data_IF_800479364677
#
_entry.id   IF_800479364677
#
_cell.length_a   1.000
_cell.length_b   1.000
_cell.length_c   1.000
_cell.angle_alpha   90.00
_cell.angle_beta   90.00
_cell.angle_gamma   90.00
#
_symmetry.space_group_name_H-M   'P 1'
#
loop_
_entity.id
_entity.type
_entity.pdbx_description
1 polymer ?
#
# COMPACT_ATOMS: atom_id res chain seq x y z
N UNK A 1 4.39 4.99 -5.04
CA UNK A 1 3.82 3.84 -4.42
C UNK A 1 3.58 4.06 -3.10
N UNK A 2 2.86 3.73 -2.10
CA UNK A 2 2.54 4.08 -1.18
C UNK A 2 2.73 2.96 0.13
N UNK A 3 3.88 2.77 0.85
CA UNK A 3 4.21 1.86 1.96
C UNK A 3 3.84 2.13 2.96
N UNK A 4 3.43 0.86 3.55
CA UNK A 4 2.82 0.41 4.66
C UNK A 4 2.63 1.12 6.11
N UNK A 5 3.77 2.09 6.10
CA UNK A 5 4.02 2.97 7.25
C UNK A 5 3.19 4.30 6.91
N UNK A 6 3.02 4.95 6.01
CA UNK A 6 2.39 5.70 5.30
C UNK A 6 0.86 5.44 5.53
N UNK A 7 0.71 4.23 4.96
CA UNK A 7 -0.71 3.63 5.54
C UNK A 7 -1.36 3.49 6.88
N UNK A 8 -0.45 2.97 7.43
CA UNK A 8 -0.91 3.19 8.84
C UNK A 8 -0.98 4.80 9.68
N UNK A 9 0.05 5.42 9.19
CA UNK A 9 -0.02 6.64 9.41
C UNK A 9 -1.36 7.52 9.19
N UNK A 10 -1.78 7.61 8.34
CA UNK A 10 -3.39 7.73 7.14
C UNK A 10 -4.35 7.27 7.81
N UNK A 11 -4.19 5.86 8.87
CA UNK A 11 -5.07 5.26 9.45
C UNK A 11 -5.34 5.65 10.88
N UNK A 12 -3.93 5.98 11.31
CA UNK A 12 -4.47 6.15 13.02
C UNK A 12 -4.57 7.74 13.02
N UNK A 13 -4.27 8.85 11.55
CA UNK A 13 -5.02 10.01 11.84
C UNK A 13 -6.47 9.87 11.73
N UNK A 14 -6.73 9.26 10.81
CA UNK A 14 -8.07 8.92 10.60
C UNK A 14 -8.88 8.20 12.00
N UNK A 15 -8.69 7.14 12.98
CA UNK A 15 -8.97 6.99 13.77
C UNK A 15 -9.10 8.18 14.95
N UNK A 16 -8.04 9.00 14.82
CA UNK A 16 -8.32 10.04 15.96
C UNK A 16 -9.28 11.29 15.52
N UNK A 17 -10.31 10.86 14.41
CA UNK A 17 -11.22 11.54 13.82
C UNK A 17 -10.78 12.64 13.12
N UNK A 18 -9.68 12.74 12.26
CA UNK A 18 -9.31 13.91 11.08
C UNK A 18 -10.52 13.16 10.12
N UNK A 19 -10.49 14.30 9.46
CA UNK A 19 -11.45 14.36 8.43
C UNK A 19 -10.58 13.70 6.58
N UNK A 20 -10.76 12.78 5.92
CA UNK A 20 -10.82 12.10 4.95
C UNK A 20 -10.53 12.80 3.87
N UNK A 21 -11.00 14.17 3.72
CA UNK A 21 -10.74 15.48 3.24
C UNK A 21 -9.05 15.62 2.89
N UNK A 22 -9.04 16.03 4.28
CA UNK A 22 -7.62 16.81 5.27
C UNK A 22 -6.81 15.70 4.81
N UNK A 23 -6.47 14.34 5.13
CA UNK A 23 -5.76 13.66 4.92
C UNK A 23 -5.25 13.14 3.61
N UNK A 24 -6.48 12.78 2.77
CA UNK A 24 -6.07 12.92 0.92
C UNK A 24 -5.22 14.18 0.67
N UNK A 25 -5.28 16.02 1.25
CA UNK A 25 -4.62 16.65 0.73
C UNK A 25 -3.28 16.63 1.42
N UNK A 26 -2.85 16.32 2.48
CA UNK A 26 -1.51 15.86 3.53
C UNK A 26 -0.72 15.04 2.70
N UNK A 27 -1.66 13.81 2.35
CA UNK A 27 -0.58 12.68 1.79
C UNK A 27 -0.43 12.48 0.41
N UNK A 28 -1.31 13.82 -0.69
CA UNK A 28 -1.23 13.44 -1.96
C UNK A 28 -2.69 12.40 -2.08
N UNK A 29 -3.64 11.82 -1.65
CA UNK A 29 -4.25 10.82 -1.81
C UNK A 29 -5.17 11.23 -2.85
N UNK A 30 -5.28 10.49 -3.78
CA UNK A 30 -6.71 11.30 -5.28
C UNK A 30 -8.02 10.71 -4.32
N UNK A 31 -8.10 9.80 -4.16
CA UNK A 31 -9.68 9.56 -3.45
C UNK A 31 -9.82 9.07 -1.90
N UNK A 32 -10.99 9.06 -1.57
CA UNK A 32 -11.17 8.54 0.14
C UNK A 32 -11.49 7.38 0.14
N UNK A 33 -12.36 6.87 -1.50
CA UNK A 33 -12.19 5.04 -1.44
C UNK A 33 -10.76 4.46 -0.99
N UNK A 34 -9.68 4.99 -1.52
CA UNK A 34 -8.87 4.66 -1.21
C UNK A 34 -8.17 4.15 0.15
N UNK A 35 -8.70 5.21 1.51
CA UNK A 35 -8.30 5.13 2.92
C UNK A 35 -9.21 4.30 3.42
N UNK A 36 -10.86 4.46 2.84
CA UNK A 36 -11.56 3.06 3.31
C UNK A 36 -11.03 1.34 3.31
N UNK A 37 -10.02 1.28 1.71
CA UNK A 37 -9.73 0.49 1.31
C UNK A 37 -8.82 -0.49 2.68
N UNK A 38 -8.20 0.95 2.53
CA UNK A 38 -7.26 0.59 3.81
C UNK A 38 -7.40 0.29 4.78
N UNK A 39 -8.88 0.88 5.52
CA UNK A 39 -9.08 0.67 6.59
C UNK A 39 -9.84 -0.44 6.61
N UNK A 40 -10.69 -0.95 5.64
CA UNK A 40 -11.37 -2.40 5.75
C UNK A 40 -10.45 -3.40 5.49
N UNK A 41 -8.82 -3.24 4.61
CA UNK A 41 -8.01 -4.65 4.62
C UNK A 41 -7.33 -3.69 5.76
N UNK A 42 -7.06 -3.01 7.04
CA UNK A 42 -6.57 -3.24 8.29
C UNK A 42 -7.14 -3.96 9.24
N UNK A 43 -8.97 -3.95 9.09
CA UNK A 43 -9.79 -4.48 10.06
C UNK A 43 -9.42 -5.98 9.87
N UNK A 44 -9.77 -6.73 8.25
CA UNK A 44 -9.69 -7.75 8.26
C UNK A 44 -8.26 -8.48 8.03
N UNK A 45 -7.44 -8.02 7.86
CA UNK A 45 -5.58 -8.54 8.04
C UNK A 45 -4.95 -8.13 8.72
N UNK A 46 -4.98 -7.12 9.53
CA UNK A 46 -4.37 -6.63 10.89
C UNK A 46 -3.28 -5.13 9.69
N UNK A 47 -1.88 -5.43 9.88
CA UNK A 47 -0.65 -4.66 9.39
C UNK A 47 -0.51 -5.29 8.09
N UNK A 48 -0.41 -7.04 8.05
CA UNK A 48 -0.45 -7.56 6.76
C UNK A 48 -1.69 -7.00 5.50
N UNK A 49 -2.40 -6.65 5.81
CA UNK A 49 -3.24 -5.90 4.68
C UNK A 49 -3.12 -4.32 4.02
N UNK A 50 -1.98 -3.85 5.45
CA UNK A 50 -1.15 -2.69 4.50
C UNK A 50 0.06 -2.71 3.80
N UNK A 51 0.59 -3.95 4.09
CA UNK A 51 1.65 -4.48 3.20
C UNK A 51 1.42 -3.96 1.49
N UNK A 52 2.28 -3.63 0.84
CA UNK A 52 2.06 -3.64 -0.61
C UNK A 52 2.85 -4.69 -0.69
N UNK A 53 1.66 -6.31 -1.27
CA UNK A 53 2.42 -7.15 -1.96
C UNK A 53 2.69 -6.80 -3.37
N UNK A 54 4.10 -5.69 -3.39
CA UNK A 54 4.32 -5.55 -4.66
C UNK A 54 5.27 -6.79 -4.89
N UNK A 55 4.56 -7.69 -5.20
CA UNK A 55 5.43 -8.78 -5.82
C UNK A 55 5.98 -7.85 -7.24
N UNK A 56 7.53 -7.77 -6.49
CA UNK A 56 8.08 -7.42 -7.65
C UNK A 56 8.68 -8.58 -8.05
N UNK A 57 7.90 -8.65 -8.97
CA UNK A 57 8.35 -9.68 -9.60
C UNK A 57 9.40 -9.25 -11.11
N UNK A 58 10.22 -9.73 -10.03
CA UNK A 58 11.65 -9.00 -10.84
C UNK A 58 12.12 -10.79 -11.52
N UNK A 59 11.30 -10.24 -13.26
CA UNK A 59 11.76 -11.61 -13.68
C UNK A 59 12.62 -11.13 -14.50
N UNK A 60 13.69 -12.14 -13.66
CA UNK A 60 15.55 -11.52 -13.44
C UNK A 60 15.68 -12.60 -15.16
N UNK A 61 15.66 -11.90 -15.96
CA UNK A 61 15.96 -12.18 -17.50
C UNK A 61 17.45 -13.03 -17.49
N UNK A 62 17.97 -13.51 -16.18
CA UNK A 62 19.24 -14.01 -16.84
C UNK A 62 19.10 -15.63 -16.83
N UNK A 63 18.09 -15.88 -17.23
CA UNK A 63 18.21 -17.10 -17.96
C UNK A 63 18.64 -17.65 -19.39
N UNK A 64 19.47 -16.47 -20.18
CA UNK A 64 20.02 -16.63 -20.95
C UNK A 64 21.55 -16.70 -20.70
N UNK A 65 22.05 -18.16 -20.23
CA UNK A 65 23.22 -19.30 -20.09
C UNK A 65 22.83 -20.88 -20.14
N UNK A 66 22.71 -21.57 -21.63
CA UNK A 66 23.37 -21.54 -22.38
C UNK A 66 23.48 -22.48 -23.40
N UNK A 67 23.19 -23.03 -24.92
CA UNK A 67 22.91 -23.39 -25.42
C UNK A 67 24.23 -24.56 -25.65
N UNK A 68 24.18 -25.75 -24.99
CA UNK A 68 25.30 -26.49 -25.02
C UNK A 68 25.21 -27.33 -26.58
N UNK A 69 26.12 -26.82 -27.60
CA UNK A 69 26.74 -27.19 -28.62
C UNK A 69 26.19 -29.31 -29.12
#
# INVERSE_FOLDING_TARGET
MFTAKIKQQVLSEYLQGTSSRLLMRKYGIKGSATIHQWLTHFKLFGIQGLENHSKKTFYDYSFKIKVNA
#
